data_IF_372246461879
#
_entry.id   IF_372246461879
#
_cell.length_a   1.000
_cell.length_b   1.000
_cell.length_c   1.000
_cell.angle_alpha   90.00
_cell.angle_beta   90.00
_cell.angle_gamma   90.00
#
_symmetry.space_group_name_H-M   'P 1'
#
loop_
_entity.id
_entity.type
_entity.pdbx_description
1 polymer ?
#
# COMPACT_ATOMS: atom_id res chain seq x y z
N UNK A 1 -24.13 -11.77 9.85
CA UNK A 1 -23.24 -10.81 10.46
C UNK A 1 -22.30 -9.84 9.88
N UNK A 2 -22.87 -8.58 9.79
CA UNK A 2 -22.08 -7.59 8.95
C UNK A 2 -20.88 -6.97 9.45
N UNK A 3 -19.63 -7.63 8.62
CA UNK A 3 -18.10 -7.41 8.76
C UNK A 3 -18.24 -5.67 8.51
N UNK A 4 -18.17 -5.05 9.78
CA UNK A 4 -17.84 -4.01 10.15
C UNK A 4 -16.14 -3.84 9.56
N UNK A 5 -15.59 -3.45 8.21
CA UNK A 5 -14.54 -3.58 7.89
C UNK A 5 -14.11 -1.82 8.62
N UNK A 6 -13.42 -1.87 9.84
CA UNK A 6 -12.88 -0.54 9.89
C UNK A 6 -11.53 -0.05 8.67
N UNK A 7 -12.06 0.82 8.07
CA UNK A 7 -11.02 1.11 6.91
C UNK A 7 -10.19 2.04 7.72
N UNK A 8 -8.54 0.98 7.94
CA UNK A 8 -7.20 1.99 8.49
C UNK A 8 -7.19 3.33 7.87
N UNK A 9 -7.64 3.43 6.57
CA UNK A 9 -7.31 4.73 5.71
C UNK A 9 -7.94 5.95 6.31
N UNK A 10 -9.46 5.48 6.40
CA UNK A 10 -10.70 6.74 6.40
C UNK A 10 -10.02 7.06 8.11
N UNK A 11 -9.79 6.05 9.47
CA UNK A 11 -9.15 6.83 10.38
C UNK A 11 -8.31 7.11 10.52
N UNK A 12 -7.47 7.11 9.89
CA UNK A 12 -5.96 7.82 9.40
C UNK A 12 -6.25 9.25 9.15
N UNK A 13 -7.05 9.35 7.97
CA UNK A 13 -7.04 10.63 7.51
C UNK A 13 -8.07 11.61 8.86
N UNK A 14 -8.84 11.11 9.28
CA UNK A 14 -9.75 11.51 10.30
C UNK A 14 -8.69 12.09 11.86
N UNK A 15 -7.41 11.19 12.16
CA UNK A 15 -6.44 11.45 12.81
C UNK A 15 -5.70 12.39 12.43
N UNK A 16 -5.63 12.90 11.01
CA UNK A 16 -4.56 13.35 10.39
C UNK A 16 -5.18 14.93 10.70
N UNK A 17 -6.37 15.18 10.23
CA UNK A 17 -7.67 16.17 9.63
C UNK A 17 -7.34 16.73 11.32
N UNK A 18 -7.45 16.26 12.56
CA UNK A 18 -8.10 16.41 13.42
C UNK A 18 -6.54 17.44 14.27
N UNK A 19 -5.15 16.91 14.18
CA UNK A 19 -3.83 17.52 14.39
C UNK A 19 -3.82 18.37 12.99
N UNK A 20 -4.67 19.26 11.81
CA UNK A 20 -3.89 20.11 11.43
C UNK A 20 -3.30 19.73 9.82
N UNK A 21 -3.48 18.11 10.16
CA UNK A 21 -2.27 17.71 8.98
C UNK A 21 -2.92 17.51 7.63
N UNK A 22 -2.43 18.08 6.46
CA UNK A 22 -3.53 17.61 5.31
C UNK A 22 -3.20 16.16 4.37
N UNK A 23 -4.45 15.41 4.64
CA UNK A 23 -4.46 14.22 4.26
C UNK A 23 -5.19 13.74 3.31
N UNK A 24 -4.88 13.35 2.16
CA UNK A 24 -6.38 12.41 1.03
C UNK A 24 -6.33 11.27 1.44
N UNK A 25 -7.47 10.58 0.85
CA UNK A 25 -7.79 9.28 0.87
C UNK A 25 -7.65 8.66 -0.43
N UNK A 26 -6.59 7.70 -0.72
CA UNK A 26 -6.24 7.25 -2.00
C UNK A 26 -6.97 5.87 -2.22
N UNK A 27 -7.84 5.68 -3.33
CA UNK A 27 -8.33 4.47 -3.69
C UNK A 27 -7.60 3.76 -4.73
N UNK A 28 -7.52 2.63 -4.96
CA UNK A 28 -6.79 1.52 -5.90
C UNK A 28 -6.82 0.40 -5.73
N UNK A 29 -5.72 -0.16 -6.00
CA UNK A 29 -5.73 -1.81 -5.69
C UNK A 29 -4.27 -1.85 -5.48
N UNK A 30 -4.24 -3.13 -4.45
CA UNK A 30 -2.77 -3.46 -3.84
C UNK A 30 -2.79 -4.73 -4.35
N UNK A 31 -1.71 -5.22 -4.96
CA UNK A 31 -1.19 -6.55 -4.58
C UNK A 31 -0.96 -7.01 -3.61
N UNK A 32 -1.31 -8.11 -3.25
CA UNK A 32 -1.24 -9.16 -2.06
C UNK A 32 -0.47 -10.28 -2.49
N UNK A 33 -0.35 -11.32 -1.45
CA UNK A 33 -0.24 -12.66 -1.30
C UNK A 33 -0.97 -13.55 -2.26
N UNK A 34 -2.55 -13.12 -2.61
CA UNK A 34 -3.18 -13.92 -3.70
C UNK A 34 -3.00 -13.77 -5.16
N UNK A 35 -1.93 -12.57 -5.29
CA UNK A 35 -1.78 -12.18 -6.92
C UNK A 35 -0.78 -13.53 -7.07
N UNK A 36 -1.43 -14.57 -8.47
CA UNK A 36 0.07 -15.37 -8.59
C UNK A 36 0.57 -14.67 -10.37
N UNK A 37 1.64 -14.44 -9.93
CA UNK A 37 2.61 -13.95 -11.39
C UNK A 37 1.89 -14.61 -12.75
N UNK A 38 1.38 -13.45 -13.40
CA UNK A 38 0.65 -13.94 -14.84
C UNK A 38 -0.40 -14.33 -14.86
N UNK A 39 -1.41 -13.76 -13.69
CA UNK A 39 -2.67 -13.90 -13.85
C UNK A 39 -3.13 -12.74 -14.16
N UNK A 40 -4.54 -12.29 -14.87
CA UNK A 40 -5.21 -10.92 -14.70
C UNK A 40 -5.34 -10.83 -13.03
N UNK A 41 -5.20 -9.51 -12.96
CA UNK A 41 -5.50 -8.43 -11.95
C UNK A 41 -7.21 -8.41 -11.59
N UNK A 42 -7.54 -9.12 -10.48
CA UNK A 42 -8.84 -9.05 -10.23
C UNK A 42 -9.24 -7.42 -9.15
N UNK A 43 -9.18 -6.79 -9.91
CA UNK A 43 -9.59 -5.08 -9.39
C UNK A 43 -10.66 -5.35 -8.10
N UNK A 44 -11.77 -5.69 -8.21
CA UNK A 44 -12.53 -5.75 -7.18
C UNK A 44 -11.81 -6.94 -6.01
N UNK A 45 -11.05 -7.67 -6.15
CA UNK A 45 -10.67 -8.65 -4.84
C UNK A 45 -9.73 -7.60 -4.36
N UNK A 46 -8.86 -7.06 -5.23
CA UNK A 46 -7.05 -6.49 -4.50
C UNK A 46 -7.57 -4.78 -4.07
N UNK A 47 -9.03 -4.33 -4.28
CA UNK A 47 -9.71 -2.70 -3.92
C UNK A 47 -8.97 -2.67 -2.76
N UNK A 48 -7.91 -1.50 -2.82
CA UNK A 48 -7.60 -1.09 -1.30
C UNK A 48 -7.88 0.41 -1.08
N UNK A 49 -7.58 0.93 0.57
CA UNK A 49 -7.45 2.23 0.41
C UNK A 49 -6.17 2.67 1.16
N UNK A 50 -5.50 3.94 0.85
CA UNK A 50 -4.23 4.02 1.93
C UNK A 50 -4.24 5.53 1.57
N UNK A 51 -3.52 5.74 2.28
CA UNK A 51 -3.33 7.86 2.45
C UNK A 51 -1.91 8.33 1.63
N UNK A 52 -2.40 9.78 1.18
CA UNK A 52 -1.24 10.87 1.20
C UNK A 52 -0.87 12.05 2.50
N UNK A 53 0.17 12.15 2.94
CA UNK A 53 -0.29 13.25 3.71
C UNK A 53 0.68 14.25 3.43
N UNK A 54 0.40 15.49 3.78
CA UNK A 54 1.80 16.63 3.35
C UNK A 54 2.18 17.11 4.68
N UNK A 55 3.92 16.53 4.48
CA UNK A 55 4.41 16.85 5.48
C UNK A 55 6.69 17.40 4.62
N UNK A 56 6.71 17.82 5.62
CA UNK A 56 8.23 19.05 5.18
C UNK A 56 8.45 18.96 3.67
N UNK A 57 6.66 19.73 3.16
CA UNK A 57 6.87 20.52 1.89
C UNK A 57 6.48 19.39 0.80
N UNK A 58 5.89 18.13 1.25
CA UNK A 58 6.02 17.32 0.30
C UNK A 58 5.21 15.99 0.48
N UNK A 59 4.42 15.19 -0.32
CA UNK A 59 3.43 14.60 -0.19
C UNK A 59 4.31 13.16 -0.21
N UNK A 60 3.53 12.38 1.25
CA UNK A 60 4.26 10.71 1.36
C UNK A 60 3.28 10.04 1.45
N UNK A 61 3.69 8.87 1.10
CA UNK A 61 2.79 7.63 1.23
C UNK A 61 2.53 6.84 2.33
N UNK A 62 1.40 6.41 2.91
CA UNK A 62 1.05 5.73 4.24
C UNK A 62 0.44 4.66 4.01
N UNK A 63 -0.05 3.62 4.63
CA UNK A 63 -0.32 2.05 4.36
C UNK A 63 -0.60 1.93 5.96
N UNK A 64 -2.13 2.33 6.83
CA UNK A 64 -2.02 2.04 8.34
C UNK A 64 -2.49 0.79 8.02
N UNK A 65 -3.23 -0.01 6.88
CA UNK A 65 -3.48 -1.44 7.67
C UNK A 65 -1.98 -2.19 7.64
N UNK A 66 -1.17 -2.12 6.28
CA UNK A 66 -0.28 -2.80 6.00
C UNK A 66 0.94 -2.45 6.92
N UNK A 67 0.85 -1.05 7.89
CA UNK A 67 1.64 -0.65 8.42
C UNK A 67 1.70 -1.34 9.97
N UNK A 68 0.18 -1.54 10.14
CA UNK A 68 -0.63 -1.90 11.71
C UNK A 68 -0.33 -3.31 11.36
N UNK A 69 -0.21 -3.89 10.55
CA UNK A 69 -0.13 -5.76 10.43
C UNK A 69 1.11 -6.14 9.66
N UNK A 70 2.04 -6.55 10.46
CA UNK A 70 2.74 -7.58 10.27
C UNK A 70 1.80 -8.79 9.77
N UNK A 71 1.73 -9.01 8.75
CA UNK A 71 1.45 -10.82 8.08
C UNK A 71 2.34 -11.85 7.40
N UNK A 72 2.36 -12.57 8.96
CA UNK A 72 3.36 -13.71 8.65
C UNK A 72 2.64 -14.92 8.69
N UNK A 73 2.59 -15.66 7.39
CA UNK A 73 2.43 -16.72 6.74
C UNK A 73 2.22 -17.15 5.39
N UNK A 74 2.04 -17.99 5.09
CA UNK A 74 1.82 -18.53 3.56
C UNK A 74 0.10 -19.61 3.06
N UNK A 75 -0.29 -19.45 2.04
CA UNK A 75 -1.24 -20.20 1.49
C UNK A 75 -1.51 -21.36 2.68
N UNK A 76 -0.33 -22.27 3.08
CA UNK A 76 -0.30 -23.31 3.88
C UNK A 76 -0.41 -23.68 5.49
N UNK A 77 -0.21 -21.79 5.71
CA UNK A 77 -0.07 -21.57 7.54
C UNK A 77 -1.14 -20.57 7.52
N UNK A 78 -1.44 -20.71 8.94
CA UNK A 78 -2.68 -19.98 9.34
C UNK A 78 -2.01 -18.60 9.76
N UNK A 79 -2.39 -17.42 8.95
CA UNK A 79 -2.69 -16.19 9.03
C UNK A 79 -2.51 -15.59 10.45
N UNK A 80 -1.04 -16.04 11.10
CA UNK A 80 -0.64 -15.20 12.52
C UNK A 80 -0.82 -14.09 12.26
N UNK A 81 -1.34 -12.85 12.77
CA UNK A 81 -1.27 -11.82 13.05
C UNK A 81 0.12 -11.30 13.89
N UNK A 82 1.39 -11.16 13.51
CA UNK A 82 2.61 -10.73 14.34
C UNK A 82 2.04 -9.04 14.71
N UNK A 83 1.96 -8.93 16.10
CA UNK A 83 2.27 -7.67 17.00
C UNK A 83 3.40 -6.97 16.29
N UNK A 84 3.98 -6.85 15.44
CA UNK A 84 5.12 -5.62 15.46
C UNK A 84 4.82 -4.78 14.11
N UNK A 85 4.91 -3.88 14.07
CA UNK A 85 4.68 -2.64 13.34
C UNK A 85 5.63 -2.61 12.46
N UNK A 86 5.40 -2.89 10.75
CA UNK A 86 5.99 -2.46 10.02
C UNK A 86 6.04 -0.92 9.46
N UNK A 87 7.43 -0.85 9.69
CA UNK A 87 7.59 0.85 9.56
C UNK A 87 7.64 1.28 8.16
N UNK A 88 7.87 0.42 7.38
CA UNK A 88 7.94 0.24 5.28
C UNK A 88 6.48 1.38 4.96
N UNK A 89 5.51 0.66 5.39
CA UNK A 89 4.24 1.53 4.95
C UNK A 89 4.44 3.19 5.74
N UNK A 90 5.13 3.26 6.37
CA UNK A 90 4.82 4.62 6.88
C UNK A 90 5.55 5.74 6.16
N UNK A 91 5.28 6.53 5.32
CA UNK A 91 6.09 7.18 4.55
C UNK A 91 6.67 6.62 3.46
N UNK A 92 6.44 5.99 2.80
CA UNK A 92 7.00 4.74 2.13
C UNK A 92 7.32 6.18 0.85
N UNK A 93 8.42 5.77 0.32
CA UNK A 93 9.12 5.97 -1.16
C UNK A 93 8.31 5.44 -2.19
N UNK A 94 7.85 6.58 -2.85
CA UNK A 94 6.78 6.51 -3.91
C UNK A 94 7.23 5.29 -5.51
N UNK A 95 8.15 5.02 -5.59
CA UNK A 95 9.49 4.19 -6.31
C UNK A 95 9.65 2.76 -5.67
N UNK A 96 8.73 2.16 -4.18
CA UNK A 96 9.04 1.68 -3.67
C UNK A 96 7.26 0.89 -3.41
N UNK A 97 6.22 2.09 -3.16
CA UNK A 97 5.12 1.72 -2.89
C UNK A 97 4.38 1.54 -3.88
N UNK A 98 5.09 2.18 -4.84
CA UNK A 98 4.17 1.66 -6.48
C UNK A 98 4.37 0.28 -6.72
N UNK A 99 5.38 -0.49 -6.54
CA UNK A 99 5.53 -1.79 -6.67
C UNK A 99 4.20 -3.31 -6.01
N UNK A 100 3.35 -2.27 -5.21
CA UNK A 100 2.17 -3.02 -4.25
C UNK A 100 0.95 -2.50 -4.61
N UNK A 101 1.14 -0.81 -4.72
CA UNK A 101 -0.01 -0.10 -4.77
C UNK A 101 -0.01 0.72 -5.50
N UNK A 102 -1.03 0.83 -6.95
CA UNK A 102 -1.44 0.97 -7.69
C UNK A 102 -2.80 2.18 -7.63
N UNK A 103 -2.98 3.76 -7.57
CA UNK A 103 -4.09 3.96 -7.17
C UNK A 103 -4.66 4.50 -8.39
N UNK A 104 -6.25 4.65 -8.50
CA UNK A 104 -7.08 5.04 -9.18
C UNK A 104 -6.22 6.18 -10.10
N UNK A 105 -6.39 7.29 -9.46
CA UNK A 105 -5.71 8.61 -10.15
C UNK A 105 -4.27 8.38 -10.38
N UNK A 106 -3.52 8.59 -11.14
CA UNK A 106 -2.01 8.75 -11.54
C UNK A 106 -1.12 9.96 -10.80
N UNK A 107 -2.10 10.65 -10.75
CA UNK A 107 -1.13 11.59 -9.70
C UNK A 107 -0.62 11.17 -8.25
N UNK A 108 -1.56 10.60 -7.47
CA UNK A 108 -1.26 10.43 -6.27
C UNK A 108 -0.05 8.86 -6.33
N UNK A 109 0.57 8.59 -7.41
CA UNK A 109 1.77 7.80 -7.70
C UNK A 109 2.77 8.33 -7.37
N UNK A 110 2.95 9.91 -7.16
CA UNK A 110 3.93 11.13 -6.85
C UNK A 110 5.10 10.18 -7.68
N UNK A 111 5.08 9.82 -8.81
CA UNK A 111 6.37 9.40 -9.84
C UNK A 111 6.50 10.32 -10.96
N UNK A 112 7.65 11.02 -11.01
CA UNK A 112 7.83 11.32 -12.42
C UNK A 112 7.55 11.27 -13.64
N UNK A 113 7.45 9.74 -13.48
CA UNK A 113 7.23 8.70 -14.92
C UNK A 113 5.68 8.24 -14.30
N UNK A 114 4.27 8.77 -14.35
CA UNK A 114 3.39 7.32 -13.86
C UNK A 114 3.99 6.00 -14.76
N UNK A 115 3.59 4.67 -14.01
CA UNK A 115 3.03 3.48 -13.52
C UNK A 115 1.68 2.88 -14.60
N UNK A 116 1.49 2.75 -15.76
CA UNK A 116 0.09 2.41 -16.36
C UNK A 116 0.02 0.65 -15.56
N UNK A 117 -1.05 0.51 -15.38
CA UNK A 117 -1.91 -0.41 -14.97
C UNK A 117 -1.51 -1.94 -15.89
N UNK A 118 -0.56 -1.84 -17.26
CA UNK A 118 0.14 -3.20 -17.74
C UNK A 118 1.12 -3.16 -17.15
N UNK A 119 1.62 -1.89 -16.44
CA UNK A 119 3.28 -2.51 -16.35
C UNK A 119 2.86 -3.06 -14.91
N UNK A 120 2.05 -2.38 -13.89
CA UNK A 120 1.74 -2.90 -13.07
C UNK A 120 1.53 -4.05 -12.48
N UNK A 121 0.51 -4.65 -13.66
CA UNK A 121 0.43 -5.99 -13.95
C UNK A 121 1.77 -6.88 -13.77
N UNK A 122 2.99 -6.29 -14.99
CA UNK A 122 3.66 -7.10 -14.99
C UNK A 122 5.16 -6.98 -13.92
N UNK A 123 4.64 -5.94 -13.46
CA UNK A 123 5.32 -6.21 -11.95
C UNK A 123 5.66 -7.68 -11.25
N UNK A 124 6.77 -7.80 -10.19
CA UNK A 124 7.02 -8.62 -9.39
C UNK A 124 6.33 -8.33 -8.20
N UNK A 125 5.87 -9.39 -7.51
CA UNK A 125 5.21 -9.13 -5.75
C UNK A 125 6.79 -8.40 -4.89
N UNK A 126 6.97 -7.42 -4.90
CA UNK A 126 7.88 -7.26 -3.88
C UNK A 126 7.65 -6.44 -2.60
N UNK A 127 8.71 -6.69 -1.11
CA UNK A 127 7.60 -5.72 -0.20
C UNK A 127 9.06 -5.61 0.75
N UNK A 128 8.71 -5.13 1.80
CA UNK A 128 9.86 -4.49 2.77
C UNK A 128 11.16 -5.42 2.54
N UNK A 129 11.14 -6.58 2.95
CA UNK A 129 12.24 -7.16 2.98
C UNK A 129 13.18 -7.51 2.00
N UNK A 130 12.63 -7.49 0.54
CA UNK A 130 13.05 -6.79 -0.60
C UNK A 130 13.98 -5.61 -0.92
N UNK A 131 13.67 -4.45 -0.18
CA UNK A 131 14.35 -2.95 -0.30
C UNK A 131 15.23 -3.22 1.03
N UNK A 132 15.20 -3.74 2.13
CA UNK A 132 15.91 -4.01 3.24
C UNK A 132 17.04 -4.63 2.71
N UNK A 133 17.16 -5.61 1.71
CA UNK A 133 18.22 -6.18 1.25
C UNK A 133 19.25 -4.95 -0.12
N UNK A 134 18.83 -3.96 0.39
CA UNK A 134 19.52 -2.63 -0.66
C UNK A 134 19.15 -3.13 -2.06
N UNK A 135 17.95 -4.16 -2.53
CA UNK A 135 18.00 -4.16 -3.99
C UNK A 135 16.49 -2.80 -4.06
N UNK A 136 16.90 -2.43 -5.69
CA UNK A 136 15.73 -1.54 -6.20
C UNK A 136 15.13 -2.67 -7.59
N UNK A 137 13.93 -2.34 -7.80
CA UNK A 137 13.80 -2.16 -9.19
C UNK A 137 14.04 -1.71 -10.01
N UNK A 138 14.57 -2.13 -11.52
CA UNK A 138 15.67 -1.62 -12.54
C UNK A 138 14.85 -0.57 -13.35
#
# INVERSE_FOLDING_TARGET
>A
MQNHTCNHAILYQALAKSIGIPCVLINGICKNSEYGIGESLDTKALAHQWNAVYLDNQWRLVDTLWGSACMIGSRSEQWSKCRLRNDFFFLTDPDMMICTHLPDNQAWQLLPKPVTFKQFEEFVYVREKFFETGLHML
#
